data_IF_818576954782
#
_entry.id   IF_818576954782
#
_cell.length_a   1.000
_cell.length_b   1.000
_cell.length_c   1.000
_cell.angle_alpha   90.00
_cell.angle_beta   90.00
_cell.angle_gamma   90.00
#
_symmetry.space_group_name_H-M   'P 1'
#
loop_
_entity.id
_entity.type
_entity.pdbx_description
1 polymer ?
#
# COMPACT_ATOMS: atom_id res chain seq x y z
N UNK A 1 -27.73 -0.78 12.24
CA UNK A 1 -26.70 -1.65 10.98
C UNK A 1 -26.05 -2.80 11.69
N UNK A 2 -26.93 -3.85 11.41
CA UNK A 2 -26.69 -5.18 11.74
C UNK A 2 -25.33 -5.33 11.78
N UNK A 3 -24.57 -5.90 12.83
CA UNK A 3 -22.83 -6.86 12.58
C UNK A 3 -22.91 -7.52 11.84
N UNK A 4 -22.28 -7.23 10.42
CA UNK A 4 -21.75 -8.38 8.99
C UNK A 4 -21.50 -9.72 9.89
N UNK A 5 -20.67 -10.02 11.11
CA UNK A 5 -20.35 -10.85 11.48
C UNK A 5 -21.59 -12.07 12.25
N UNK A 6 -22.62 -11.34 12.46
CA UNK A 6 -23.60 -12.27 12.75
C UNK A 6 -23.60 -13.24 14.34
N UNK A 7 -22.97 -12.59 14.61
CA UNK A 7 -22.21 -13.50 16.16
C UNK A 7 -21.38 -14.77 15.60
N UNK A 8 -20.94 -15.20 14.61
CA UNK A 8 -19.97 -16.16 13.81
C UNK A 8 -18.64 -15.33 14.36
N UNK A 9 -17.88 -16.66 14.38
CA UNK A 9 -16.25 -16.45 14.13
C UNK A 9 -15.89 -15.59 12.45
N UNK A 10 -14.79 -14.88 12.71
CA UNK A 10 -13.84 -13.87 11.71
C UNK A 10 -12.67 -14.51 11.49
N UNK A 11 -12.81 -15.43 10.41
CA UNK A 11 -11.28 -15.59 9.88
C UNK A 11 -10.60 -14.45 9.06
N UNK A 12 -9.29 -14.18 9.83
CA UNK A 12 -8.87 -13.00 8.96
C UNK A 12 -7.36 -13.37 8.05
N UNK A 13 -7.69 -12.88 7.45
CA UNK A 13 -6.63 -13.71 6.30
C UNK A 13 -6.12 -12.29 5.67
N UNK A 14 -4.94 -12.41 5.59
CA UNK A 14 -3.64 -10.81 5.24
C UNK A 14 -2.83 -11.12 4.39
N UNK A 15 -2.59 -10.53 2.91
CA UNK A 15 -1.45 -10.77 2.12
C UNK A 15 -0.95 -8.98 2.08
N UNK A 16 0.36 -8.71 1.61
CA UNK A 16 0.75 -7.50 1.47
C UNK A 16 1.69 -7.90 0.40
N UNK A 17 1.36 -7.27 -1.30
CA UNK A 17 2.24 -7.41 -2.10
C UNK A 17 3.42 -6.86 -1.85
N UNK A 18 4.48 -7.44 -1.98
CA UNK A 18 6.01 -6.36 -1.95
C UNK A 18 6.50 -6.46 -2.99
N UNK A 19 6.57 -5.72 -3.97
CA UNK A 19 7.21 -5.22 -5.19
C UNK A 19 9.15 -5.41 -5.46
N UNK A 20 9.58 -4.97 -4.29
CA UNK A 20 11.25 -5.70 -4.29
C UNK A 20 11.15 -6.81 -3.51
N UNK A 21 10.53 -7.98 -3.28
CA UNK A 21 10.49 -9.25 -2.64
C UNK A 21 10.24 -10.13 -3.35
N UNK A 22 10.70 -11.82 -3.05
CA UNK A 22 10.89 -12.51 -4.19
C UNK A 22 9.53 -12.71 -5.18
N UNK A 23 9.57 -13.78 -5.80
CA UNK A 23 8.48 -13.91 -7.01
C UNK A 23 7.17 -14.32 -6.24
N UNK A 24 7.64 -14.89 -5.05
CA UNK A 24 6.01 -15.47 -4.45
C UNK A 24 5.53 -14.00 -3.90
N UNK A 25 6.02 -13.05 -3.18
CA UNK A 25 5.70 -12.07 -2.64
C UNK A 25 4.90 -10.86 -3.91
N UNK A 26 4.92 -10.77 -4.86
CA UNK A 26 3.96 -10.22 -5.66
C UNK A 26 3.44 -11.11 -6.89
N UNK A 27 3.22 -12.36 -6.43
CA UNK A 27 2.29 -12.97 -7.60
C UNK A 27 1.24 -13.40 -7.06
N UNK A 28 -0.09 -13.83 -8.44
CA UNK A 28 -1.01 -14.42 -7.71
C UNK A 28 -0.76 -15.67 -7.39
N UNK A 29 -0.16 -16.28 -7.70
CA UNK A 29 -0.06 -17.73 -6.89
C UNK A 29 0.38 -17.51 -5.42
N UNK A 30 1.68 -16.70 -4.95
CA UNK A 30 1.89 -16.49 -3.71
C UNK A 30 0.91 -15.87 -2.72
N UNK A 31 -0.11 -15.12 -3.61
CA UNK A 31 -1.34 -14.56 -2.94
C UNK A 31 -2.23 -15.74 -2.53
N UNK A 32 -2.14 -16.45 -3.34
CA UNK A 32 -3.20 -17.64 -3.03
C UNK A 32 -2.82 -18.75 -2.20
N UNK A 33 -1.32 -19.44 -1.84
CA UNK A 33 -0.83 -19.97 -0.88
C UNK A 33 -1.09 -19.61 0.50
N UNK A 34 -0.62 -17.93 0.58
CA UNK A 34 -0.47 -17.84 1.77
C UNK A 34 -2.05 -17.34 2.56
N UNK A 35 -2.74 -17.26 1.24
CA UNK A 35 -4.44 -17.37 2.10
C UNK A 35 -4.85 -18.56 2.50
N UNK A 36 -4.76 -19.78 1.74
CA UNK A 36 -4.94 -20.84 2.07
C UNK A 36 -4.07 -21.39 3.37
N UNK A 37 -3.06 -21.36 3.23
CA UNK A 37 -1.84 -21.78 4.62
C UNK A 37 -2.96 -20.80 6.00
N UNK A 38 -2.68 -19.57 5.48
CA UNK A 38 -3.86 -18.56 6.91
C UNK A 38 -4.66 -19.52 7.23
N UNK A 39 -5.89 -20.02 6.39
CA UNK A 39 -6.99 -20.54 6.59
C UNK A 39 -6.79 -21.79 7.09
N UNK A 40 -6.09 -22.64 6.95
CA UNK A 40 -5.74 -24.07 7.56
C UNK A 40 -5.24 -23.49 8.89
N UNK A 41 -4.40 -23.15 8.97
CA UNK A 41 -3.81 -22.75 10.58
C UNK A 41 -5.01 -22.36 10.95
N UNK A 42 -6.28 -21.69 10.91
CA UNK A 42 -7.01 -21.05 11.70
C UNK A 42 -8.71 -22.00 11.97
N UNK A 43 -8.39 -23.06 11.07
CA UNK A 43 -9.27 -24.40 10.90
C UNK A 43 -8.80 -25.39 11.93
N UNK A 44 -9.59 -26.05 12.39
CA UNK A 44 -9.00 -27.52 13.52
C UNK A 44 -8.74 -28.36 12.59
N UNK A 45 -8.42 -29.44 12.57
CA UNK A 45 -7.38 -30.62 12.07
C UNK A 45 -8.64 -31.41 10.97
N UNK A 46 -9.77 -30.88 11.07
CA UNK A 46 -10.96 -30.99 10.20
C UNK A 46 -10.75 -30.67 8.59
N UNK A 47 -9.77 -29.89 8.58
CA UNK A 47 -9.43 -29.02 7.19
C UNK A 47 -8.70 -30.34 6.14
N UNK A 48 -7.98 -31.53 6.64
CA UNK A 48 -7.46 -32.37 5.92
C UNK A 48 -8.58 -33.50 5.06
N UNK A 49 -9.52 -33.10 5.02
CA UNK A 49 -10.68 -33.55 4.14
C UNK A 49 -11.19 -32.44 3.23
N UNK A 50 -10.47 -31.25 3.06
CA UNK A 50 -10.81 -30.12 2.23
C UNK A 50 -9.17 -29.81 1.02
N UNK A 51 -8.24 -30.68 1.38
CA UNK A 51 -7.07 -30.83 0.58
C UNK A 51 -7.64 -31.58 -0.50
N UNK A 52 -6.84 -31.20 -1.56
CA UNK A 52 -7.10 -32.14 -2.69
C UNK A 52 -6.46 -33.62 -2.65
N UNK A 53 -6.49 -34.32 -2.75
CA UNK A 53 -6.50 -35.76 -2.09
C UNK A 53 -5.21 -36.13 -3.02
N UNK A 54 -5.02 -36.12 -4.28
CA UNK A 54 -3.39 -36.16 -4.72
C UNK A 54 -2.71 -35.26 -4.24
N UNK A 55 -2.99 -33.79 -3.53
CA UNK A 55 -2.27 -32.99 -3.23
C UNK A 55 -1.67 -33.77 -2.20
N UNK A 56 -2.54 -34.39 -0.58
CA UNK A 56 -2.25 -35.07 0.18
C UNK A 56 -1.57 -36.16 0.22
N UNK A 57 -2.03 -37.06 -0.87
CA UNK A 57 -1.22 -38.30 -1.02
C UNK A 57 -0.06 -38.09 -1.63
N UNK A 58 0.36 -37.07 -2.69
CA UNK A 58 1.81 -36.47 -2.58
C UNK A 58 2.56 -36.12 -1.69
N UNK A 59 2.00 -35.99 -1.02
CA UNK A 59 2.82 -34.86 0.52
C UNK A 59 3.01 -36.21 1.22
N UNK A 60 1.99 -36.98 1.42
CA UNK A 60 3.05 -38.54 2.53
C UNK A 60 3.91 -39.05 1.63
N UNK A 61 4.02 -39.33 0.19
CA UNK A 61 4.42 -39.96 -0.23
C UNK A 61 6.14 -39.51 -0.58
N UNK A 62 6.46 -38.50 -1.10
CA UNK A 62 7.54 -37.14 -1.09
C UNK A 62 8.06 -37.10 0.09
N UNK A 63 9.35 -37.80 -0.26
CA UNK A 63 10.04 -38.06 0.66
C UNK A 63 11.23 -36.57 0.51
N UNK A 64 10.65 -35.06 0.64
CA UNK A 64 11.53 -34.01 0.96
C UNK A 64 11.45 -33.59 -0.26
N UNK A 65 10.68 -33.75 -1.61
CA UNK A 65 10.42 -33.15 -2.66
C UNK A 65 9.40 -32.08 -2.39
N UNK A 66 9.41 -30.53 -2.91
CA UNK A 66 8.71 -29.64 -3.00
C UNK A 66 7.27 -30.00 -4.01
N UNK A 67 6.18 -30.02 -2.98
CA UNK A 67 5.02 -30.00 -4.31
C UNK A 67 4.74 -28.56 -5.37
N UNK A 68 5.00 -29.01 -6.35
CA UNK A 68 4.46 -28.02 -7.17
C UNK A 68 2.73 -27.67 -7.21
N UNK A 69 2.31 -26.51 -7.12
CA UNK A 69 0.84 -26.25 -6.65
C UNK A 69 0.36 -25.24 -8.24
N UNK A 70 -0.47 -25.79 -9.24
CA UNK A 70 -0.82 -24.31 -10.00
C UNK A 70 -2.02 -23.67 -9.78
N UNK A 71 -1.80 -22.63 -10.19
CA UNK A 71 -2.99 -21.38 -9.90
C UNK A 71 -4.10 -22.17 -9.84
N UNK A 72 -4.52 -22.87 -10.91
CA UNK A 72 -6.08 -23.36 -11.07
C UNK A 72 -6.19 -24.36 -9.76
N UNK A 73 -5.13 -25.14 -8.98
CA UNK A 73 -5.20 -26.24 -7.77
C UNK A 73 -5.59 -24.91 -6.86
N UNK A 74 -4.96 -23.98 -6.85
CA UNK A 74 -4.72 -22.89 -5.55
C UNK A 74 -6.11 -22.58 -5.42
N UNK A 75 -6.49 -21.78 -6.81
CA UNK A 75 -8.13 -21.36 -6.84
C UNK A 75 -9.01 -22.30 -6.34
N UNK A 76 -8.91 -23.53 -7.14
CA UNK A 76 -10.35 -24.25 -6.58
C UNK A 76 -10.00 -24.99 -5.20
N UNK A 77 -9.03 -24.93 -4.99
CA UNK A 77 -8.86 -25.26 -3.20
C UNK A 77 -9.94 -24.16 -2.47
N UNK A 78 -9.14 -22.62 -2.68
CA UNK A 78 -9.61 -21.86 -1.94
C UNK A 78 -10.91 -21.50 -2.06
N UNK A 79 -12.11 -21.84 -3.45
CA UNK A 79 -13.24 -22.30 -3.26
C UNK A 79 -14.05 -23.14 -2.59
N UNK A 80 -13.56 -24.54 -2.72
CA UNK A 80 -14.05 -25.42 -1.89
C UNK A 80 -13.71 -25.08 -0.12
N UNK A 81 -12.63 -24.58 0.25
CA UNK A 81 -12.53 -24.23 1.52
C UNK A 81 -13.68 -23.14 1.99
N UNK A 82 -13.65 -22.22 1.40
CA UNK A 82 -14.44 -20.95 1.25
C UNK A 82 -16.11 -21.56 1.02
N UNK A 83 -16.27 -22.08 0.55
CA UNK A 83 -17.90 -22.85 0.63
C UNK A 83 -17.95 -23.47 1.73
N UNK A 84 -17.29 -24.29 2.77
CA UNK A 84 -17.38 -24.73 3.55
C UNK A 84 -17.22 -23.71 4.76
N UNK A 85 -16.56 -22.94 4.58
CA UNK A 85 -16.47 -21.98 6.03
C UNK A 85 -17.54 -21.37 6.45
N UNK A 86 -17.95 -20.66 4.84
CA UNK A 86 -19.46 -19.86 4.84
C UNK A 86 -20.73 -20.06 5.78
N UNK A 87 -20.61 -21.63 6.07
CA UNK A 87 -21.54 -21.84 7.19
C UNK A 87 -21.70 -21.08 8.63
N UNK A 88 -20.26 -21.71 9.20
CA UNK A 88 -19.71 -21.51 10.46
C UNK A 88 -19.06 -20.09 10.37
N UNK A 89 -18.39 -19.58 9.62
CA UNK A 89 -17.44 -18.29 9.96
C UNK A 89 -18.01 -17.01 9.19
N UNK A 90 -17.14 -16.15 8.85
CA UNK A 90 -17.08 -15.06 8.02
C UNK A 90 -15.41 -15.06 7.83
N UNK A 91 -15.38 -14.50 6.73
CA UNK A 91 -13.58 -14.30 6.13
C UNK A 91 -13.52 -12.73 5.80
N UNK A 92 -12.59 -12.13 6.29
CA UNK A 92 -12.22 -10.60 6.46
C UNK A 92 -10.87 -11.18 5.39
N UNK A 93 -10.78 -10.82 4.18
CA UNK A 93 -9.54 -10.47 3.48
C UNK A 93 -8.83 -8.94 3.82
N UNK A 94 -7.62 -8.71 4.06
CA UNK A 94 -7.33 -7.78 3.73
C UNK A 94 -5.80 -8.06 2.80
N UNK A 95 -6.12 -7.21 1.72
CA UNK A 95 -4.93 -6.66 1.09
C UNK A 95 -4.03 -6.06 0.42
N UNK A 96 -3.05 -5.62 0.49
CA UNK A 96 -2.43 -4.11 0.52
C UNK A 96 -1.42 -4.24 -0.79
N UNK A 97 -1.37 -3.17 -1.46
CA UNK A 97 -0.40 -3.20 -2.75
C UNK A 97 -1.13 -3.78 -3.81
N UNK A 98 -1.99 -4.38 -4.19
CA UNK A 98 -2.59 -4.67 -5.51
C UNK A 98 -1.74 -4.23 -6.83
N UNK A 99 -1.26 -2.87 -6.97
CA UNK A 99 -0.17 -2.36 -8.00
C UNK A 99 0.97 -2.70 -7.79
N UNK A 100 1.22 -3.59 -6.98
CA UNK A 100 2.55 -4.19 -6.75
C UNK A 100 3.10 -5.60 -7.19
N UNK A 101 1.83 -6.18 -8.05
CA UNK A 101 1.91 -7.03 -8.58
C UNK A 101 3.11 -7.75 -9.43
N UNK A 102 3.58 -8.65 -10.08
CA UNK A 102 4.72 -8.76 -11.08
C UNK A 102 3.90 -9.04 -12.46
N UNK A 103 4.34 -8.68 -13.24
CA UNK A 103 3.50 -8.76 -14.63
C UNK A 103 3.49 -7.90 -15.65
N UNK A 104 1.84 -8.20 -16.61
CA UNK A 104 1.73 -7.44 -17.78
C UNK A 104 0.51 -6.94 -17.35
N UNK A 105 -0.60 -6.55 -18.42
CA UNK A 105 -1.79 -6.12 -17.68
C UNK A 105 -2.76 -6.95 -17.80
N UNK A 106 -2.49 -8.40 -18.41
CA UNK A 106 -3.42 -9.66 -18.36
C UNK A 106 -3.33 -10.28 -17.14
N UNK A 107 -1.83 -9.91 -16.31
CA UNK A 107 -1.87 -10.53 -14.81
C UNK A 107 -2.41 -9.85 -13.73
N UNK A 108 -2.71 -8.42 -14.20
CA UNK A 108 -3.14 -7.55 -12.99
C UNK A 108 -4.94 -7.49 -13.64
N UNK A 109 -5.01 -7.54 -14.47
CA UNK A 109 -6.47 -8.72 -14.86
C UNK A 109 -7.21 -9.76 -14.14
N UNK A 110 -6.59 -10.32 -14.52
CA UNK A 110 -6.06 -11.74 -13.03
C UNK A 110 -6.78 -11.78 -11.98
N UNK A 111 -5.87 -11.12 -11.55
CA UNK A 111 -5.55 -9.99 -9.77
C UNK A 111 -7.27 -9.85 -9.73
N UNK A 112 -7.48 -8.56 -10.45
CA UNK A 112 -8.86 -7.98 -10.29
C UNK A 112 -9.98 -8.63 -10.13
N UNK A 113 -9.94 -9.43 -11.86
CA UNK A 113 -11.11 -10.97 -11.65
C UNK A 113 -11.08 -11.38 -10.41
N UNK A 114 -9.80 -12.42 -9.93
CA UNK A 114 -9.58 -12.97 -8.61
C UNK A 114 -10.41 -12.39 -7.24
N UNK A 115 -10.19 -11.17 -7.21
CA UNK A 115 -10.34 -10.42 -6.28
C UNK A 115 -11.75 -10.25 -6.29
N UNK A 116 -12.39 -9.83 -7.40
CA UNK A 116 -13.88 -9.79 -7.41
C UNK A 116 -14.86 -11.27 -7.64
N UNK A 117 -14.30 -12.36 -7.55
CA UNK A 117 -14.67 -13.46 -6.88
C UNK A 117 -14.66 -13.80 -5.61
N UNK A 118 -13.82 -13.55 -4.88
CA UNK A 118 -14.03 -13.44 -3.33
C UNK A 118 -14.65 -12.69 -2.83
N UNK A 119 -14.77 -11.35 -3.74
CA UNK A 119 -15.58 -10.48 -3.34
C UNK A 119 -17.36 -11.53 -3.16
N UNK A 120 -17.81 -12.17 -4.36
CA UNK A 120 -18.94 -12.97 -4.60
C UNK A 120 -19.64 -13.62 -3.33
N UNK A 121 -18.31 -14.00 -2.39
CA UNK A 121 -18.58 -15.43 -1.83
C UNK A 121 -19.83 -14.71 -0.92
N UNK A 122 -20.78 -15.27 -0.16
CA UNK A 122 -21.44 -15.14 0.66
C UNK A 122 -20.59 -15.21 2.20
N UNK A 123 -20.94 -14.44 3.08
CA UNK A 123 -19.71 -14.04 4.15
C UNK A 123 -18.59 -13.68 4.12
N UNK A 124 -17.97 -13.04 2.85
CA UNK A 124 -17.13 -12.79 2.79
C UNK A 124 -16.66 -11.11 2.68
N UNK A 125 -15.60 -10.57 3.32
CA UNK A 125 -15.56 -9.15 2.78
C UNK A 125 -14.20 -8.93 2.60
N UNK A 126 -13.76 -8.00 1.95
CA UNK A 126 -12.81 -7.44 1.16
C UNK A 126 -11.95 -6.29 1.82
N UNK A 127 -11.35 -5.88 2.14
CA UNK A 127 -10.28 -4.19 2.48
C UNK A 127 -9.25 -4.52 1.50
N UNK A 128 -9.29 -4.01 0.12
CA UNK A 128 -7.95 -4.04 -0.88
C UNK A 128 -7.41 -2.33 -0.87
N UNK A 129 -6.29 -2.25 -1.10
CA UNK A 129 -5.56 -1.23 -1.43
C UNK A 129 -4.96 -1.01 -2.95
N UNK A 130 -4.77 -0.05 -3.86
CA UNK A 130 -3.90 -0.14 -5.04
C UNK A 130 -3.48 1.19 -5.02
N UNK A 131 -2.30 1.69 -5.70
CA UNK A 131 -2.44 2.96 -6.72
C UNK A 131 -3.47 3.23 -7.74
N UNK A 132 -3.57 4.63 -8.14
CA UNK A 132 -4.70 4.54 -9.37
C UNK A 132 -4.65 3.82 -10.43
N UNK A 133 -4.15 2.71 -10.52
CA UNK A 133 -4.18 2.12 -12.06
C UNK A 133 -5.63 2.17 -12.64
N UNK A 134 -5.48 2.41 -13.93
CA UNK A 134 -7.27 1.97 -14.62
C UNK A 134 -7.47 0.73 -14.65
N UNK A 135 -6.60 -0.06 -14.46
CA UNK A 135 -7.46 -1.56 -14.27
C UNK A 135 -8.35 -1.44 -12.87
N UNK A 136 -7.81 -1.46 -12.01
CA UNK A 136 -8.45 -1.51 -10.44
C UNK A 136 -9.27 -0.15 -10.43
N UNK A 137 -9.25 0.79 -11.01
CA UNK A 137 -10.46 1.68 -10.68
C UNK A 137 -11.47 1.33 -11.69
N UNK A 138 -11.25 1.03 -13.11
CA UNK A 138 -12.54 0.57 -13.97
C UNK A 138 -13.31 -0.94 -12.86
N UNK A 139 -12.43 -2.15 -12.53
CA UNK A 139 -12.55 -3.17 -11.57
C UNK A 139 -13.41 -2.89 -10.46
N UNK A 140 -12.97 -1.90 -10.01
CA UNK A 140 -13.59 -1.95 -8.62
C UNK A 140 -14.73 -0.16 -8.80
N UNK A 141 -14.93 0.22 -9.43
CA UNK A 141 -15.81 1.57 -10.10
C UNK A 141 -17.13 1.45 -8.85
N UNK A 142 -17.62 -0.02 -8.57
CA UNK A 142 -19.00 0.13 -8.19
C UNK A 142 -18.80 -0.17 -6.14
N UNK A 143 -17.64 -0.35 -6.04
CA UNK A 143 -17.00 -0.33 -4.72
C UNK A 143 -17.26 0.67 -3.55
N UNK A 144 -17.49 0.72 -2.38
CA UNK A 144 -17.15 1.84 -1.81
C UNK A 144 -15.43 2.22 -1.26
N UNK A 145 -14.90 3.02 -2.13
CA UNK A 145 -13.74 3.40 -2.21
C UNK A 145 -13.52 4.53 -0.92
N UNK A 146 -12.21 4.75 -0.78
CA UNK A 146 -11.66 5.86 0.52
C UNK A 146 -10.80 6.14 -0.18
N UNK A 147 -10.22 7.36 -0.35
CA UNK A 147 -9.32 7.70 -1.44
C UNK A 147 -8.45 8.65 -0.27
N UNK A 148 -7.52 8.99 0.35
CA UNK A 148 -6.61 9.34 1.42
C UNK A 148 -6.34 10.57 1.05
N UNK A 149 -5.97 10.59 0.07
CA UNK A 149 -5.39 11.97 -0.17
C UNK A 149 -6.64 12.96 -0.67
N UNK A 150 -7.94 13.02 -0.49
CA UNK A 150 -9.20 13.55 -0.47
C UNK A 150 -9.64 14.00 1.13
N UNK A 151 -9.03 12.81 1.67
CA UNK A 151 -9.36 13.03 3.02
C UNK A 151 -8.52 13.24 4.22
N UNK A 152 -7.03 13.58 4.17
CA UNK A 152 -5.90 13.61 4.95
C UNK A 152 -5.26 15.08 4.73
N UNK A 153 -5.85 16.49 4.35
CA UNK A 153 -5.93 17.78 4.23
C UNK A 153 -5.68 18.46 5.76
N UNK A 154 -6.48 18.07 6.13
CA UNK A 154 -6.48 17.89 7.92
C UNK A 154 -5.27 17.78 8.46
N UNK A 155 -5.18 16.78 8.56
CA UNK A 155 -4.09 15.89 9.33
C UNK A 155 -2.66 16.13 8.43
N UNK A 156 -2.50 16.69 7.41
CA UNK A 156 -1.07 17.22 6.90
C UNK A 156 -1.19 18.74 7.57
N UNK A 157 -2.28 19.66 7.42
CA UNK A 157 -1.98 20.93 7.96
C UNK A 157 -1.65 21.11 9.26
N UNK A 158 -2.06 19.95 10.18
CA UNK A 158 -1.90 20.07 11.91
C UNK A 158 -0.57 19.55 11.38
N UNK A 159 0.24 18.44 10.66
CA UNK A 159 1.73 18.09 11.08
C UNK A 159 2.40 19.49 10.19
N UNK A 160 1.83 20.22 9.45
CA UNK A 160 3.03 21.18 8.94
C UNK A 160 2.97 22.29 10.04
N UNK A 161 1.63 23.00 10.65
CA UNK A 161 1.45 23.88 11.86
C UNK A 161 2.91 23.52 13.22
N UNK A 162 2.46 21.87 13.55
CA UNK A 162 3.04 21.43 14.63
C UNK A 162 4.46 21.54 14.30
N UNK A 163 5.52 21.12 13.16
CA UNK A 163 6.57 20.65 12.53
C UNK A 163 7.42 22.52 12.81
N UNK A 164 6.31 23.65 12.13
CA UNK A 164 6.82 24.49 11.55
C UNK A 164 6.83 25.20 12.99
N UNK A 165 6.27 25.22 14.31
CA UNK A 165 5.48 25.70 15.19
C UNK A 165 7.23 25.07 16.50
N UNK A 166 7.59 24.15 16.17
CA UNK A 166 8.28 23.29 17.17
C UNK A 166 9.89 23.88 17.17
N UNK A 167 10.37 24.68 15.86
CA UNK A 167 11.47 24.92 15.31
C UNK A 167 11.32 26.65 15.99
N UNK A 168 12.12 26.51 16.83
CA UNK A 168 12.47 27.92 17.25
C UNK A 168 12.83 29.50 16.66
N UNK A 169 14.05 29.33 15.63
CA UNK A 169 14.48 29.93 14.74
C UNK A 169 13.14 30.41 13.81
N UNK A 170 12.23 29.03 13.03
CA UNK A 170 11.45 29.75 12.15
C UNK A 170 10.65 31.03 13.23
N UNK A 171 10.13 30.38 14.22
CA UNK A 171 9.01 31.08 15.43
C UNK A 171 9.63 32.84 15.53
N UNK A 172 10.93 32.53 15.68
CA UNK A 172 11.50 34.30 15.56
C UNK A 172 11.42 34.68 14.10
N UNK A 173 11.67 34.31 13.23
CA UNK A 173 11.78 34.76 12.02
C UNK A 173 10.06 35.26 11.77
N UNK A 174 9.25 34.26 11.77
CA UNK A 174 7.43 34.99 11.75
C UNK A 174 7.00 35.83 12.52
N UNK A 175 7.34 36.10 13.92
CA UNK A 175 7.12 36.76 14.85
C UNK A 175 6.45 38.26 14.54
N UNK A 176 6.99 38.78 13.01
CA UNK A 176 6.65 40.15 12.66
C UNK A 176 6.53 39.69 10.44
N UNK A 177 5.72 38.65 10.49
CA UNK A 177 5.68 38.46 9.10
C UNK A 177 4.42 38.17 9.11
N UNK A 178 3.68 38.84 8.46
CA UNK A 178 2.09 38.64 8.18
C UNK A 178 1.94 37.75 7.22
N UNK A 179 2.88 37.48 6.33
CA UNK A 179 2.70 36.50 4.83
C UNK A 179 3.19 34.97 5.80
N UNK A 180 3.29 34.89 7.00
CA UNK A 180 3.86 33.39 7.60
C UNK A 180 2.04 32.70 7.76
N UNK A 181 1.16 33.38 7.71
CA UNK A 181 -0.36 32.70 8.22
C UNK A 181 -0.63 32.30 6.29
N UNK A 182 0.16 32.06 5.67
CA UNK A 182 0.00 31.82 3.64
C UNK A 182 1.11 30.65 3.77
N UNK A 183 1.82 29.78 4.58
CA UNK A 183 2.98 29.37 4.07
C UNK A 183 2.73 27.88 4.38
N UNK A 184 1.79 28.10 5.90
CA UNK A 184 1.04 26.53 6.44
C UNK A 184 0.24 26.13 5.17
N UNK A 185 -1.00 26.90 5.01
CA UNK A 185 -1.93 26.39 3.81
C UNK A 185 -1.34 26.21 2.49
N UNK A 186 -0.15 27.06 1.67
CA UNK A 186 0.53 26.98 0.70
C UNK A 186 0.90 25.30 1.01
N UNK A 187 1.68 25.12 2.08
CA UNK A 187 2.50 23.21 2.16
C UNK A 187 1.48 22.74 1.95
N UNK A 188 0.41 22.86 2.79
CA UNK A 188 -0.96 21.52 3.08
C UNK A 188 -1.65 21.24 1.19
N UNK A 189 -1.56 23.01 0.34
CA UNK A 189 -2.19 22.57 -0.54
C UNK A 189 -0.99 21.69 -1.59
N UNK A 190 0.01 22.39 -1.67
CA UNK A 190 1.09 21.47 -2.82
C UNK A 190 1.24 20.17 -2.43
N UNK A 191 0.85 20.02 -1.19
CA UNK A 191 1.27 18.12 -0.81
C UNK A 191 0.19 17.14 -1.90
N UNK A 192 -0.95 18.06 -2.11
CA UNK A 192 -1.42 16.68 -2.63
C UNK A 192 -1.53 15.53 -2.20
N UNK A 193 -2.22 15.42 -1.03
CA UNK A 193 -2.20 14.47 0.43
C UNK A 193 -1.09 13.51 0.21
N UNK A 194 -0.10 13.95 -0.07
CA UNK A 194 1.59 13.13 -0.19
C UNK A 194 1.87 13.42 1.45
N UNK A 195 2.26 12.66 2.24
CA UNK A 195 2.75 13.35 3.81
C UNK A 195 4.01 13.04 3.19
N UNK A 196 4.58 12.12 2.70
CA UNK A 196 6.11 12.33 2.07
C UNK A 196 6.84 13.37 2.03
N UNK A 197 5.81 13.79 0.65
CA UNK A 197 6.93 15.42 0.44
C UNK A 197 6.49 16.37 1.50
N UNK A 198 5.71 16.61 1.90
CA UNK A 198 5.37 17.25 3.09
C UNK A 198 6.67 17.75 4.08
N UNK A 199 6.96 16.34 4.72
CA UNK A 199 8.03 15.73 5.52
C UNK A 199 9.39 16.44 4.80
N UNK A 200 9.51 15.90 3.48
CA UNK A 200 10.73 16.18 2.54
C UNK A 200 11.08 17.62 2.55
N UNK A 201 10.12 18.32 2.54
CA UNK A 201 10.08 19.90 2.56
C UNK A 201 10.32 20.69 3.39
N UNK A 202 9.55 20.02 4.61
CA UNK A 202 9.81 20.69 5.79
C UNK A 202 11.10 20.91 6.43
N UNK A 203 11.62 19.56 6.25
CA UNK A 203 13.44 19.06 5.87
C UNK A 203 14.30 20.26 5.36
N UNK A 204 13.87 20.64 4.56
CA UNK A 204 14.56 21.23 3.51
C UNK A 204 14.58 23.16 3.55
N UNK A 205 13.55 23.28 4.48
CA UNK A 205 12.94 24.87 4.99
C UNK A 205 13.67 24.68 6.19
N UNK A 206 13.70 24.23 7.08
CA UNK A 206 14.89 23.91 8.00
C UNK A 206 16.16 23.60 8.34
N UNK A 207 16.78 23.47 6.95
CA UNK A 207 18.42 22.76 6.46
C UNK A 207 18.67 24.94 5.82
N UNK A 208 17.58 25.76 5.50
CA UNK A 208 17.63 26.92 4.93
C UNK A 208 17.40 27.34 6.41
N UNK A 209 16.58 27.72 6.98
CA UNK A 209 16.81 28.00 8.67
C UNK A 209 17.96 28.11 9.03
N UNK A 210 18.81 26.81 9.20
CA UNK A 210 19.98 26.45 9.56
C UNK A 210 21.12 27.61 9.05
N UNK A 211 20.96 27.36 7.60
CA UNK A 211 22.02 28.17 6.62
C UNK A 211 21.57 29.76 6.73
N UNK A 212 20.87 30.71 7.12
CA UNK A 212 20.51 31.69 7.32
C UNK A 212 19.72 32.74 6.37
N UNK A 213 18.60 31.16 6.23
CA UNK A 213 17.63 32.08 4.49
C UNK A 213 16.48 32.75 5.49
N UNK A 214 15.65 33.54 4.48
CA UNK A 214 15.00 35.12 4.96
C UNK A 214 13.79 34.17 4.51
N UNK A 215 12.76 35.10 5.05
CA UNK A 215 11.33 34.12 5.19
C UNK A 215 11.04 34.31 3.34
N UNK A 216 11.15 35.17 2.50
CA UNK A 216 11.04 35.28 1.11
C UNK A 216 11.69 34.20 0.30
N UNK A 217 12.99 34.07 1.03
CA UNK A 217 13.76 33.04 0.12
C UNK A 217 13.44 31.40 0.82
N UNK A 218 12.30 31.30 1.38
CA UNK A 218 11.93 30.42 2.25
C UNK A 218 10.47 29.89 1.23
N UNK A 219 9.73 31.43 1.08
CA UNK A 219 8.80 30.86 0.96
C UNK A 219 8.56 30.87 -1.04
N UNK A 220 10.02 31.77 -1.61
CA UNK A 220 10.09 31.22 -3.15
C UNK A 220 10.46 29.93 -3.24
N UNK A 221 11.42 29.37 -2.37
CA UNK A 221 11.49 27.48 -2.27
C UNK A 221 10.51 27.22 -2.45
N UNK A 222 9.47 27.11 -1.77
CA UNK A 222 8.01 26.18 -1.63
C UNK A 222 7.83 26.78 -2.47
N UNK A 223 7.32 28.13 -3.21
CA UNK A 223 6.58 28.39 -4.62
C UNK A 223 7.42 27.58 -5.55
N UNK A 224 8.76 27.19 -5.61
CA UNK A 224 9.64 26.68 -6.98
C UNK A 224 9.35 25.11 -6.78
N UNK A 225 9.28 24.36 -5.77
CA UNK A 225 9.01 22.58 -5.61
C UNK A 225 8.03 22.29 -6.71
N UNK A 226 7.94 21.16 -7.30
CA UNK A 226 6.63 21.06 -7.64
C UNK A 226 5.94 20.16 -6.81
N UNK A 227 4.76 19.81 -6.85
CA UNK A 227 3.65 19.36 -6.02
C UNK A 227 4.09 17.93 -6.33
N UNK A 228 3.88 17.18 -7.63
CA UNK A 228 4.50 16.05 -8.16
C UNK A 228 5.59 15.45 -7.34
N UNK A 229 5.62 14.47 -6.50
CA UNK A 229 6.46 14.04 -5.94
C UNK A 229 7.88 13.39 -6.65
N UNK A 230 7.22 12.75 -7.98
CA UNK A 230 8.46 12.40 -8.76
C UNK A 230 9.32 13.38 -9.83
N UNK A 231 8.57 14.37 -9.61
CA UNK A 231 9.63 15.35 -10.37
C UNK A 231 10.18 16.13 -9.03
N UNK A 232 9.85 16.26 -7.80
CA UNK A 232 10.96 16.06 -6.82
C UNK A 232 11.50 15.35 -6.86
N UNK A 233 11.52 14.43 -6.60
CA UNK A 233 12.42 13.23 -7.06
C UNK A 233 13.68 13.63 -8.48
N UNK A 234 13.21 13.65 -9.96
CA UNK A 234 13.42 13.76 -10.54
C UNK A 234 14.33 14.78 -10.60
N UNK A 235 14.61 16.00 -9.77
CA UNK A 235 15.11 17.47 -9.92
C UNK A 235 16.09 16.83 -8.69
N UNK A 236 16.01 16.68 -7.53
CA UNK A 236 16.27 16.48 -6.12
C UNK A 236 17.76 15.07 -7.39
N UNK A 237 17.41 14.10 -8.01
CA UNK A 237 18.21 13.14 -8.74
C UNK A 237 19.26 13.75 -9.77
N UNK A 238 18.59 14.87 -10.37
CA UNK A 238 19.30 15.69 -11.54
C UNK A 238 20.35 16.64 -10.84
N UNK A 239 20.11 17.05 -9.37
CA UNK A 239 21.32 17.87 -8.51
C UNK A 239 22.18 17.22 -8.54
N UNK A 240 22.25 15.57 -8.01
CA UNK A 240 22.96 14.84 -8.50
C UNK A 240 24.43 14.67 -9.56
N UNK A 241 25.88 15.30 -9.28
CA UNK A 241 26.63 14.85 -10.18
C UNK A 241 26.89 13.93 -11.28
N UNK A 242 27.13 14.11 -12.34
CA UNK A 242 26.37 13.18 -13.35
C UNK A 242 27.48 11.97 -13.09
N UNK A 243 29.06 11.89 -11.97
CA UNK A 243 29.57 10.40 -12.03
C UNK A 243 28.79 10.46 -10.62
N UNK A 244 28.06 10.57 -10.12
CA UNK A 244 27.35 9.65 -8.75
C UNK A 244 26.53 9.41 -8.79
N UNK A 245 25.67 9.54 -10.05
CA UNK A 245 24.15 9.12 -10.09
C UNK A 245 23.74 7.55 -10.52
N UNK A 246 24.77 6.84 -11.29
CA UNK A 246 25.17 5.29 -11.29
C UNK A 246 24.92 4.70 -9.81
N UNK A 247 25.61 5.59 -9.04
CA UNK A 247 26.17 5.02 -7.51
C UNK A 247 24.34 5.37 -7.02
N UNK A 248 24.10 6.63 -6.41
CA UNK A 248 23.22 6.82 -6.18
C UNK A 248 21.39 5.91 -7.03
N UNK A 249 21.73 5.24 -8.41
CA UNK A 249 20.68 4.44 -8.72
C UNK A 249 20.95 2.96 -8.03
N UNK A 250 21.75 2.68 -7.30
CA UNK A 250 21.89 1.43 -6.90
C UNK A 250 21.86 1.41 -5.62
N UNK A 251 21.51 3.03 -4.65
CA UNK A 251 21.65 2.84 -3.45
C UNK A 251 19.74 3.04 -3.00
N UNK A 252 19.32 3.82 -4.51
CA UNK A 252 17.87 3.71 -4.78
C UNK A 252 16.94 2.51 -4.59
N UNK A 253 17.59 1.17 -5.62
CA UNK A 253 17.37 0.20 -5.83
C UNK A 253 17.34 -1.04 -4.37
N UNK A 254 17.99 -0.60 -3.71
CA UNK A 254 18.39 -1.01 -1.97
C UNK A 254 17.25 -0.57 -1.60
N UNK A 255 17.15 0.40 -1.37
CA UNK A 255 16.28 1.11 -0.28
C UNK A 255 15.01 1.59 -0.12
N UNK A 256 14.46 1.20 -1.38
CA UNK A 256 12.95 1.24 -2.16
C UNK A 256 12.47 -0.29 -2.39
#
# INVERSE_FOLDING_TARGET
>A
MVPWAEGLTVLRLRYYFWGPGNTLQHSLEGLMRTLLHQLYQQLDNRFVQYVPHHKWTSAQTSRGTTLKWTVSELRESLRIILSYVSRSCRVLFILDGLDEIDGDEDSRDDLAQFVQELARWHGVKLIVSSRRWTVFQDAFATCPQLRLEDLNYQDIRLFVEGQLQSNARYQQMVAHEPRAVHLVAQLTSKAEGVFLWVRLIIKELFRGIRDGDTYAMLEYRVQSLPSDLSQYFAQLFDSIEPRHRREACIFFQIAL
#
